data_IF_926850296128
#
_entry.id   IF_926850296128
#
_cell.length_a   1.000
_cell.length_b   1.000
_cell.length_c   1.000
_cell.angle_alpha   90.00
_cell.angle_beta   90.00
_cell.angle_gamma   90.00
#
_symmetry.space_group_name_H-M   'P 1'
#
loop_
_entity.id
_entity.type
_entity.pdbx_description
1 polymer ?
#
# COMPACT_ATOMS: atom_id res chain seq x y z
N UNK A 1 4.43 10.60 -33.92
CA UNK A 1 3.76 10.62 -32.60
C UNK A 1 4.41 10.32 -31.29
N UNK A 2 4.58 11.12 -30.76
CA UNK A 2 6.24 11.33 -30.21
C UNK A 2 6.01 11.32 -28.84
N UNK A 3 7.83 10.85 -28.40
CA UNK A 3 7.66 10.88 -26.53
C UNK A 3 7.20 12.13 -25.79
N UNK A 4 6.91 12.87 -26.54
CA UNK A 4 6.13 14.13 -25.68
C UNK A 4 4.71 13.65 -25.43
N UNK A 5 3.75 12.98 -26.00
CA UNK A 5 2.48 12.26 -25.57
C UNK A 5 2.95 11.19 -24.37
N UNK A 6 3.81 10.87 -24.59
CA UNK A 6 3.70 9.59 -23.69
C UNK A 6 4.17 10.26 -22.03
N UNK A 7 4.99 11.44 -22.56
CA UNK A 7 5.22 12.55 -20.93
C UNK A 7 4.03 12.80 -20.62
N UNK A 8 2.71 13.35 -21.15
CA UNK A 8 1.57 14.37 -21.44
C UNK A 8 0.78 13.26 -20.32
N UNK A 9 0.90 12.00 -20.27
CA UNK A 9 -0.23 10.94 -19.93
C UNK A 9 0.22 10.28 -18.21
N UNK A 10 1.74 10.99 -18.18
CA UNK A 10 2.30 9.98 -16.54
C UNK A 10 1.60 11.04 -15.83
N UNK A 11 1.54 11.94 -16.11
CA UNK A 11 1.39 13.47 -14.78
C UNK A 11 2.92 13.42 -13.43
N UNK A 12 2.36 13.83 -12.92
CA UNK A 12 3.21 14.25 -11.77
C UNK A 12 3.97 12.99 -11.08
N UNK A 13 5.12 12.86 -10.85
CA UNK A 13 6.03 11.94 -10.30
C UNK A 13 5.47 11.48 -8.99
N UNK A 14 5.10 12.04 -8.18
CA UNK A 14 4.92 12.00 -6.81
C UNK A 14 3.20 12.08 -6.82
N UNK A 15 2.43 11.10 -6.45
CA UNK A 15 1.50 10.28 -5.72
C UNK A 15 0.87 11.23 -4.39
N UNK A 16 0.13 11.64 -3.97
CA UNK A 16 0.07 11.73 -2.32
C UNK A 16 -1.64 11.34 -2.49
N UNK A 17 -2.21 10.12 -1.61
CA UNK A 17 -3.58 9.39 -1.06
C UNK A 17 -3.95 9.59 0.36
N UNK A 18 -4.24 10.28 0.41
CA UNK A 18 -5.08 10.66 2.26
C UNK A 18 -5.16 8.91 2.88
N UNK A 19 -4.46 9.19 3.77
CA UNK A 19 -4.49 8.15 4.74
C UNK A 19 -4.77 8.30 6.51
N UNK A 20 -5.33 7.33 7.27
CA UNK A 20 -5.75 7.84 8.46
C UNK A 20 -4.05 7.29 8.91
N UNK A 21 -4.01 8.06 9.93
CA UNK A 21 -2.41 7.77 10.89
C UNK A 21 -3.14 7.93 12.72
N UNK A 22 -2.23 8.05 13.28
CA UNK A 22 -2.50 7.98 14.62
C UNK A 22 -3.32 9.02 14.91
N UNK A 23 -3.89 8.40 15.98
CA UNK A 23 -5.41 8.82 16.70
C UNK A 23 -6.60 9.72 15.39
N UNK A 24 -6.55 8.50 14.49
CA UNK A 24 -7.61 9.08 13.20
C UNK A 24 -7.47 9.83 12.67
N UNK A 25 -6.29 10.73 12.42
CA UNK A 25 -5.86 11.57 11.63
C UNK A 25 -5.41 11.68 9.97
N UNK A 26 -5.74 12.27 9.11
CA UNK A 26 -5.46 12.32 8.08
C UNK A 26 -4.07 12.86 7.70
N UNK A 27 -3.71 12.37 7.12
CA UNK A 27 -2.27 12.61 6.24
C UNK A 27 -2.09 12.31 5.10
N UNK A 28 -1.41 13.11 4.10
CA UNK A 28 -1.07 12.57 2.95
C UNK A 28 0.21 11.77 2.39
N UNK A 29 -0.04 10.51 2.33
CA UNK A 29 0.92 9.55 1.97
C UNK A 29 1.60 9.04 0.90
N UNK A 30 2.76 9.56 0.99
CA UNK A 30 3.77 9.82 -0.54
C UNK A 30 3.82 8.37 -1.09
N UNK A 31 4.03 8.31 -2.61
CA UNK A 31 4.04 7.77 -3.70
C UNK A 31 4.53 7.84 -4.56
N UNK A 32 5.43 6.96 -5.50
CA UNK A 32 5.99 7.32 -6.88
C UNK A 32 4.58 7.01 -7.43
N UNK A 33 4.43 7.35 -8.35
CA UNK A 33 2.89 7.59 -9.69
C UNK A 33 3.41 6.04 -9.96
N UNK A 34 2.76 4.81 -9.98
CA UNK A 34 2.66 3.84 -10.45
C UNK A 34 1.59 3.41 -11.80
N UNK A 35 0.86 4.09 -11.99
CA UNK A 35 -0.64 4.24 -12.67
C UNK A 35 -0.59 5.46 -13.89
N UNK A 36 -1.43 5.69 -15.32
CA UNK A 36 -1.45 6.96 -15.76
C UNK A 36 -2.44 7.12 -15.23
N UNK A 37 -2.62 8.83 -15.26
CA UNK A 37 -3.92 9.83 -15.13
C UNK A 37 -5.14 9.52 -15.31
N UNK A 38 -5.21 8.75 -16.11
CA UNK A 38 -6.91 8.30 -16.35
C UNK A 38 -7.16 6.91 -15.90
N UNK A 39 -6.01 6.60 -15.13
CA UNK A 39 -6.74 5.40 -14.42
C UNK A 39 -8.29 5.13 -13.97
N UNK A 40 -8.93 5.68 -13.55
CA UNK A 40 -10.50 5.65 -13.40
C UNK A 40 -11.35 5.18 -14.14
N UNK A 41 -10.51 5.79 -15.56
CA UNK A 41 -11.26 5.58 -17.05
C UNK A 41 -11.01 4.49 -17.67
N UNK A 42 -9.49 3.82 -17.19
CA UNK A 42 -9.17 3.09 -18.05
C UNK A 42 -9.43 1.52 -17.30
N UNK A 43 -9.85 1.96 -15.61
CA UNK A 43 -10.26 0.68 -14.74
C UNK A 43 -11.88 0.16 -15.56
N UNK A 44 -12.89 1.74 -15.82
CA UNK A 44 -13.82 1.37 -16.09
C UNK A 44 -14.71 0.81 -17.54
N UNK A 45 -13.58 1.25 -18.57
CA UNK A 45 -13.29 0.79 -19.93
C UNK A 45 -12.99 -0.53 -19.94
N UNK A 46 -11.85 -0.89 -18.99
CA UNK A 46 -11.20 -2.61 -19.07
C UNK A 46 -12.87 -3.50 -18.57
N UNK A 47 -13.18 -3.00 -17.00
CA UNK A 47 -14.37 -3.75 -16.73
C UNK A 47 -15.29 -3.74 -17.38
N UNK A 48 -15.95 -2.74 -18.08
CA UNK A 48 -17.10 -3.40 -18.76
C UNK A 48 -16.38 -4.42 -20.20
N UNK A 49 -15.19 -4.50 -20.83
CA UNK A 49 -14.83 -5.40 -22.14
C UNK A 49 -14.85 -6.27 -21.44
N UNK A 50 -14.53 -7.07 -20.27
CA UNK A 50 -13.62 -8.00 -19.48
C UNK A 50 -14.49 -8.34 -18.27
N UNK A 51 -15.47 -9.35 -18.83
CA UNK A 51 -16.23 -9.63 -17.47
C UNK A 51 -15.45 -10.01 -16.14
N UNK A 52 -14.33 -11.87 -16.72
CA UNK A 52 -13.71 -12.36 -16.03
C UNK A 52 -12.96 -11.28 -15.03
N UNK A 53 -12.25 -10.14 -15.46
CA UNK A 53 -11.77 -9.12 -14.64
C UNK A 53 -12.85 -8.40 -13.70
N UNK A 54 -14.13 -8.03 -13.97
CA UNK A 54 -14.85 -7.76 -12.98
C UNK A 54 -15.05 -8.64 -12.05
N UNK A 55 -15.42 -9.63 -11.76
CA UNK A 55 -15.42 -10.57 -11.30
C UNK A 55 -14.31 -10.55 -9.79
N UNK A 56 -13.06 -10.61 -10.39
CA UNK A 56 -11.76 -10.41 -9.45
C UNK A 56 -11.95 -9.30 -8.93
N UNK A 57 -12.63 -8.27 -9.84
CA UNK A 57 -12.08 -6.18 -9.11
C UNK A 57 -13.11 -6.84 -8.16
N UNK A 58 -14.50 -7.03 -8.51
CA UNK A 58 -15.28 -7.34 -7.30
C UNK A 58 -15.46 -7.66 -5.75
N UNK A 59 -14.38 -9.01 -5.81
CA UNK A 59 -13.82 -9.66 -5.17
C UNK A 59 -12.44 -9.21 -4.20
N UNK A 60 -11.69 -8.81 -4.71
CA UNK A 60 -10.31 -8.67 -4.15
C UNK A 60 -10.11 -7.05 -4.47
N UNK A 61 -10.74 -6.13 -4.91
CA UNK A 61 -10.88 -4.72 -5.23
C UNK A 61 -8.96 -4.57 -6.18
N UNK A 62 -8.68 -5.64 -6.76
CA UNK A 62 -7.15 -5.69 -7.19
C UNK A 62 -7.42 -6.53 -8.87
N UNK A 63 -6.69 -6.40 -9.49
CA UNK A 63 -6.21 -6.72 -11.14
C UNK A 63 -5.02 -7.87 -10.72
N UNK A 64 -4.60 -8.85 -11.47
CA UNK A 64 -3.35 -9.09 -11.81
C UNK A 64 -2.45 -8.75 -13.12
N UNK A 65 -3.46 -8.37 -14.13
CA UNK A 65 -3.27 -7.77 -15.45
C UNK A 65 -3.67 -6.30 -15.33
N UNK A 66 -3.39 -5.30 -14.42
CA UNK A 66 -4.12 -4.01 -14.03
C UNK A 66 -3.46 -2.97 -15.56
N UNK A 67 -4.54 -2.72 -16.07
CA UNK A 67 -4.01 -1.83 -17.65
C UNK A 67 -3.57 -0.81 -17.22
N UNK A 68 -4.22 -0.35 -15.97
CA UNK A 68 -3.35 1.31 -15.23
C UNK A 68 -2.06 1.08 -15.23
N UNK A 69 -1.54 0.19 -14.76
CA UNK A 69 -0.10 0.15 -14.08
C UNK A 69 0.73 0.63 -15.68
N UNK A 70 1.75 1.51 -15.18
CA UNK A 70 2.51 1.93 -16.20
C UNK A 70 3.76 0.99 -16.32
N UNK A 71 4.60 0.65 -17.53
CA UNK A 71 5.63 -0.10 -17.25
C UNK A 71 6.79 -0.03 -16.73
N UNK A 72 7.37 1.25 -16.24
CA UNK A 72 8.00 2.11 -14.63
C UNK A 72 7.31 1.79 -13.52
N UNK A 73 6.38 1.41 -13.53
CA UNK A 73 4.83 1.08 -12.60
C UNK A 73 4.86 -0.16 -12.01
N UNK A 74 5.21 -1.29 -13.09
CA UNK A 74 5.51 -2.73 -12.98
C UNK A 74 6.41 -2.72 -12.12
N UNK A 75 7.53 -2.05 -12.38
CA UNK A 75 9.17 -2.44 -11.79
C UNK A 75 9.43 -1.93 -10.19
N UNK A 76 8.81 -0.87 -10.26
CA UNK A 76 8.56 0.58 -8.87
C UNK A 76 7.98 -0.55 -8.10
N UNK A 77 6.61 -1.32 -8.14
CA UNK A 77 5.66 -2.33 -7.35
C UNK A 77 6.44 -3.35 -7.10
N UNK A 78 7.54 -4.17 -7.77
CA UNK A 78 8.10 -5.31 -8.36
C UNK A 78 9.11 -5.64 -6.71
N UNK A 79 9.77 -3.89 -7.03
CA UNK A 79 10.88 -3.71 -6.14
C UNK A 79 10.28 -2.86 -4.69
N UNK A 80 9.19 -2.37 -4.89
CA UNK A 80 8.62 -1.75 -3.48
C UNK A 80 9.32 -0.35 -2.90
N UNK A 81 9.98 -0.12 -4.64
CA UNK A 81 10.79 1.14 -4.75
C UNK A 81 9.22 2.83 -4.94
N UNK A 82 8.58 1.99 -5.31
CA UNK A 82 7.08 3.11 -5.54
C UNK A 82 6.89 3.96 -4.03
N UNK A 83 6.92 2.99 -2.76
CA UNK A 83 6.57 3.37 -1.38
C UNK A 83 8.40 4.44 -0.85
N UNK A 84 9.21 4.29 -1.24
CA UNK A 84 10.54 5.17 -1.13
C UNK A 84 9.92 6.79 -0.60
N UNK A 85 8.87 7.01 -1.07
CA UNK A 85 8.38 8.55 -0.75
C UNK A 85 7.83 8.92 0.35
N UNK A 86 7.38 7.89 1.23
CA UNK A 86 6.98 7.28 2.88
C UNK A 86 7.88 7.66 3.35
N UNK A 87 9.12 8.17 3.09
CA UNK A 87 10.14 8.54 4.18
C UNK A 87 10.11 9.55 4.23
N UNK A 88 9.42 10.60 3.53
CA UNK A 88 9.06 12.26 3.87
C UNK A 88 7.87 12.06 4.54
N UNK A 89 7.08 11.41 4.80
CA UNK A 89 6.25 10.69 6.09
C UNK A 89 6.51 10.78 7.17
N UNK A 90 7.71 9.69 7.45
CA UNK A 90 8.62 9.10 8.70
C UNK A 90 9.30 10.42 9.07
N UNK A 91 10.03 11.35 8.09
CA UNK A 91 10.73 12.65 8.43
C UNK A 91 9.70 13.79 9.28
N UNK A 92 8.21 13.72 8.84
CA UNK A 92 7.10 14.52 8.89
C UNK A 92 6.88 14.21 10.41
N UNK A 93 6.91 12.60 11.19
CA UNK A 93 6.53 12.29 11.82
C UNK A 93 5.25 11.71 11.63
N UNK A 94 4.37 11.81 10.77
CA UNK A 94 3.21 11.37 10.31
C UNK A 94 3.87 9.10 10.31
N UNK A 95 4.38 8.82 9.96
CA UNK A 95 4.47 7.67 10.22
C UNK A 95 5.79 7.12 10.65
N UNK A 96 5.91 5.57 10.87
CA UNK A 96 7.23 5.45 11.17
C UNK A 96 7.63 4.29 10.58
N UNK A 97 9.21 4.16 10.54
CA UNK A 97 9.44 2.98 9.72
C UNK A 97 9.02 1.64 9.38
N UNK A 98 7.81 0.83 10.93
CA UNK A 98 7.57 -0.12 11.57
C UNK A 98 6.22 0.11 12.03
N UNK A 99 5.37 -0.11 11.34
CA UNK A 99 3.70 0.04 12.08
C UNK A 99 2.76 -0.64 11.71
N UNK A 100 1.53 -0.89 12.08
CA UNK A 100 0.42 -1.08 11.07
C UNK A 100 0.53 -0.03 9.77
N UNK A 101 -0.50 -0.73 8.34
CA UNK A 101 -0.31 -0.57 7.28
C UNK A 101 -1.59 0.76 7.74
N UNK A 102 -1.10 2.18 6.91
CA UNK A 102 -1.92 3.24 6.66
C UNK A 102 -2.82 3.29 6.05
N UNK A 103 -4.03 2.73 6.87
CA UNK A 103 -5.81 2.48 6.09
C UNK A 103 -6.34 3.87 5.19
N UNK A 104 -7.09 3.60 4.34
CA UNK A 104 -8.34 4.46 4.07
C UNK A 104 -9.25 4.59 4.73
N UNK A 105 -10.17 5.78 4.89
CA UNK A 105 -11.17 5.87 6.02
C UNK A 105 -12.32 4.95 5.38
N UNK A 106 -12.52 4.44 4.53
CA UNK A 106 -13.44 2.94 4.06
C UNK A 106 -13.17 1.86 4.58
N UNK A 107 -12.41 1.41 5.34
CA UNK A 107 -10.97 0.67 5.51
C UNK A 107 -11.28 0.45 7.58
N UNK A 108 -11.65 1.77 8.23
CA UNK A 108 -11.81 2.02 9.77
C UNK A 108 -12.90 1.00 10.41
N UNK A 109 -14.33 0.26 9.32
CA UNK A 109 -15.13 -0.31 9.37
C UNK A 109 -14.70 -1.56 9.84
N UNK A 110 -14.01 -2.15 9.14
CA UNK A 110 -13.16 -3.42 8.35
C UNK A 110 -12.23 -3.64 9.99
N UNK A 111 -11.92 -2.60 10.69
CA UNK A 111 -10.82 -2.72 11.97
C UNK A 111 -11.82 -3.47 13.18
N UNK A 112 -13.20 -2.41 13.21
CA UNK A 112 -14.06 -3.26 14.56
C UNK A 112 -13.50 -2.41 15.65
N UNK A 113 -13.73 -2.94 16.93
CA UNK A 113 -12.96 -2.98 18.14
C UNK A 113 -11.27 -2.66 17.70
N UNK A 114 -10.55 -2.97 17.01
CA UNK A 114 -9.42 -3.13 17.42
C UNK A 114 -8.86 -1.60 16.48
N UNK A 115 -9.46 -0.63 15.70
CA UNK A 115 -9.48 0.68 15.64
C UNK A 115 -8.69 1.49 16.06
N UNK A 116 -8.64 1.23 17.96
CA UNK A 116 -8.58 1.82 19.01
C UNK A 116 -7.25 1.12 18.75
N UNK A 117 -6.48 0.10 19.06
CA UNK A 117 -4.85 -0.34 18.73
C UNK A 117 -4.15 0.45 17.66
N UNK A 118 -4.94 0.64 16.44
CA UNK A 118 -4.35 1.26 15.00
C UNK A 118 -4.30 2.84 15.71
N UNK A 119 -5.29 3.62 15.98
CA UNK A 119 -4.87 5.11 16.69
C UNK A 119 -4.14 5.07 17.71
N UNK A 120 -3.57 4.28 18.41
CA UNK A 120 -2.27 4.63 19.32
C UNK A 120 -1.11 4.11 18.97
N UNK A 121 -0.79 4.27 17.04
CA UNK A 121 0.73 3.97 16.87
C UNK A 121 0.65 4.99 15.45
N UNK A 122 1.59 5.48 15.07
CA UNK A 122 2.04 5.69 13.82
C UNK A 122 2.32 4.68 12.84
N UNK A 123 1.14 4.45 11.49
CA UNK A 123 1.37 3.69 10.85
C UNK A 123 2.69 4.09 9.92
N UNK A 124 3.16 2.49 9.99
CA UNK A 124 4.74 1.85 9.25
C UNK A 124 4.54 1.83 7.99
N UNK A 125 6.01 1.99 7.50
CA UNK A 125 6.40 1.81 5.72
C UNK A 125 6.02 -0.06 5.69
N UNK A 126 6.99 -0.57 6.84
CA UNK A 126 6.34 -2.31 6.64
C UNK A 126 5.96 -2.11 7.86
N UNK A 127 5.39 -3.50 7.83
CA UNK A 127 4.68 -4.00 9.07
C UNK A 127 4.70 -5.27 9.33
N UNK A 128 3.81 -6.15 10.25
CA UNK A 128 3.76 -7.65 10.76
C UNK A 128 3.45 -8.45 9.44
N UNK A 129 2.35 -8.07 9.16
CA UNK A 129 1.22 -8.37 7.74
C UNK A 129 2.11 -8.79 6.59
N UNK A 130 2.40 -7.89 6.48
CA UNK A 130 3.79 -7.29 5.34
C UNK A 130 4.62 -8.22 4.58
N UNK A 131 5.48 -8.42 5.89
CA UNK A 131 6.53 -9.57 6.28
C UNK A 131 6.26 -11.31 6.01
N UNK A 132 4.70 -10.67 6.80
CA UNK A 132 4.36 -12.38 7.08
C UNK A 132 3.10 -13.38 6.36
N UNK A 133 2.90 -12.57 5.92
CA UNK A 133 1.41 -13.56 4.84
C UNK A 133 1.64 -12.47 2.90
N UNK A 134 1.40 -11.61 3.28
CA UNK A 134 1.34 -10.22 2.42
C UNK A 134 -0.07 -10.73 1.23
N UNK A 135 -0.43 -11.32 0.31
CA UNK A 135 -1.29 -11.53 -0.78
C UNK A 135 -1.98 -12.19 -0.13
N UNK A 136 -1.41 -13.83 0.88
CA UNK A 136 -2.30 -15.05 1.10
C UNK A 136 -3.07 -14.49 2.51
N UNK A 137 -2.78 -13.66 2.65
CA UNK A 137 -3.60 -13.01 4.41
C UNK A 137 -5.02 -12.47 4.31
N UNK A 138 -5.90 -13.23 5.09
CA UNK A 138 -7.32 -12.58 5.27
C UNK A 138 -7.09 -10.73 5.87
N UNK A 139 -8.29 -9.64 5.36
CA UNK A 139 -8.45 -8.85 5.69
C UNK A 139 -8.20 -8.98 7.67
N UNK A 140 -9.18 -9.45 7.65
CA UNK A 140 -9.34 -9.74 9.74
C UNK A 140 -7.94 -10.46 9.76
N UNK A 141 -7.08 -11.04 9.45
CA UNK A 141 -6.10 -11.68 10.03
C UNK A 141 -5.00 -10.46 10.01
N UNK A 142 -4.69 -9.66 8.89
CA UNK A 142 -4.22 -8.39 8.67
C UNK A 142 -4.21 -7.33 9.62
N UNK A 143 -5.65 -7.35 10.10
CA UNK A 143 -5.89 -6.92 11.48
C UNK A 143 -5.54 -7.45 12.94
N UNK A 144 -5.82 -8.50 13.44
CA UNK A 144 -5.33 -9.47 14.31
C UNK A 144 -3.77 -9.36 14.37
N UNK A 145 -2.69 -9.07 13.40
CA UNK A 145 -1.28 -8.69 13.30
C UNK A 145 -1.55 -7.76 13.41
N UNK A 146 -1.63 -6.55 13.06
CA UNK A 146 -1.35 -5.33 13.55
C UNK A 146 -2.21 -4.90 14.83
N UNK A 147 -3.26 -5.47 15.66
CA UNK A 147 -3.43 -5.31 16.54
C UNK A 147 -2.14 -5.81 17.47
N UNK A 148 -2.00 -6.98 17.61
CA UNK A 148 -1.14 -7.96 18.36
C UNK A 148 0.28 -6.84 18.08
N UNK A 149 0.78 -6.70 16.79
CA UNK A 149 2.28 -5.87 16.94
C UNK A 149 2.01 -4.74 17.85
N UNK A 150 0.81 -3.97 17.85
CA UNK A 150 0.88 -2.43 18.74
C UNK A 150 0.68 -3.31 20.45
N UNK A 151 0.15 -4.41 20.51
CA UNK A 151 -0.26 -4.55 22.12
C UNK A 151 1.72 -5.27 22.47
N UNK A 152 2.62 -6.21 21.95
CA UNK A 152 3.80 -7.08 21.95
C UNK A 152 4.98 -6.08 21.26
N UNK A 153 4.64 -4.49 21.09
CA UNK A 153 5.71 -3.98 20.64
C UNK A 153 6.71 -4.04 20.97
N UNK A 154 8.08 -4.01 20.41
CA UNK A 154 9.37 -3.90 21.22
C UNK A 154 10.45 -3.55 20.26
N UNK A 155 11.68 -2.74 20.25
CA UNK A 155 12.67 -2.26 19.48
C UNK A 155 13.16 -3.78 18.72
N UNK A 156 13.45 -4.81 19.89
CA UNK A 156 13.37 -6.01 18.59
C UNK A 156 12.95 -6.83 17.83
N UNK A 157 11.33 -6.38 17.78
CA UNK A 157 10.31 -6.77 17.33
C UNK A 157 10.95 -5.81 16.11
N UNK A 158 10.98 -3.94 16.30
CA UNK A 158 10.85 -3.52 14.88
C UNK A 158 12.11 -4.29 14.11
N UNK A 159 13.46 -4.32 15.05
CA UNK A 159 14.87 -4.79 13.81
C UNK A 159 14.40 -5.90 13.27
N UNK A 160 14.05 -6.89 13.84
CA UNK A 160 14.00 -8.22 13.32
C UNK A 160 12.44 -7.88 12.00
N UNK A 161 11.66 -7.05 12.21
CA UNK A 161 10.54 -6.94 10.96
C UNK A 161 11.58 -5.74 9.42
N UNK A 162 12.01 -5.17 9.86
CA UNK A 162 12.96 -4.83 9.37
C UNK A 162 13.98 -5.23 8.41
N UNK A 163 14.66 -6.36 8.79
CA UNK A 163 15.16 -7.53 8.63
C UNK A 163 14.80 -8.60 7.27
N UNK A 164 13.34 -9.20 7.85
CA UNK A 164 12.73 -9.66 7.19
C UNK A 164 11.91 -8.55 6.11
N UNK A 165 11.61 -7.38 6.04
CA UNK A 165 11.80 -6.51 4.90
C UNK A 165 12.39 -6.71 3.81
N UNK A 166 13.68 -6.31 4.81
CA UNK A 166 14.91 -6.16 3.71
C UNK A 166 15.01 -7.53 2.76
N UNK A 167 14.97 -8.96 3.27
CA UNK A 167 14.57 -10.42 2.91
C UNK A 167 13.64 -10.52 2.21
N UNK A 168 12.75 -9.69 1.99
CA UNK A 168 11.59 -10.20 0.98
C UNK A 168 11.71 -9.19 -0.08
N UNK A 169 12.26 -7.88 0.26
CA UNK A 169 12.56 -7.25 -0.96
C UNK A 169 13.64 -7.58 -1.91
N UNK A 170 14.50 -8.29 -1.54
CA UNK A 170 15.69 -8.99 -2.20
C UNK A 170 15.03 -10.23 -3.07
N UNK A 171 14.51 -10.76 -2.52
CA UNK A 171 13.99 -12.02 -2.77
C UNK A 171 12.22 -11.63 -4.28
N UNK A 172 12.18 -10.14 -3.99
CA UNK A 172 11.28 -10.51 -4.56
C UNK A 172 9.72 -11.18 -4.69
N UNK A 173 9.19 -11.73 -3.37
CA UNK A 173 8.27 -12.61 -2.66
C UNK A 173 7.07 -12.23 -2.80
N UNK A 174 6.04 -12.33 -3.33
CA UNK A 174 5.14 -12.03 -3.20
C UNK A 174 4.68 -10.45 -3.45
N UNK A 175 5.53 -9.70 -4.58
CA UNK A 175 5.13 -8.01 -5.47
C UNK A 175 4.16 -8.66 -7.20
N UNK A 176 3.41 -8.42 -6.45
CA UNK A 176 2.17 -7.98 -7.83
C UNK A 176 2.31 -6.80 -8.60
#
# INVERSE_FOLDING_TARGET
>A
RGLGDVYKRQGPILFAHRRIGQGGKEFPCYKFRTMCVDADVKLKEYLASHPEAREEWERDFKLKDDPRITRIGHILRRTSLDELPQLFNVLKGEMSLVGPRPIVRAEIPKYGSYISDFYMVRPGITGMWQVNGRSDTTYEERVQMDSWYVRNWSIWLDLSLLWKTFSVVLHHKGAY
#
